data_IF_842659144362
#
_entry.id   IF_842659144362
#
_cell.length_a   1.000
_cell.length_b   1.000
_cell.length_c   1.000
_cell.angle_alpha   90.00
_cell.angle_beta   90.00
_cell.angle_gamma   90.00
#
_symmetry.space_group_name_H-M   'P 1'
#
loop_
_entity.id
_entity.type
_entity.pdbx_description
1 polymer ?
#
# COMPACT_ATOMS: atom_id res chain seq x y z
N UNK A 1 0.56 -30.17 19.82
CA UNK A 1 0.10 -29.52 18.54
C UNK A 1 -0.82 -28.87 18.56
N UNK A 2 -2.25 -29.46 19.22
CA UNK A 2 -3.56 -29.29 18.87
C UNK A 2 -4.26 -28.13 19.49
N UNK A 3 -3.79 -27.38 20.45
CA UNK A 3 -4.36 -26.24 21.24
C UNK A 3 -4.05 -24.96 20.92
N UNK A 4 -3.11 -24.54 20.41
CA UNK A 4 -2.74 -23.11 21.10
C UNK A 4 -3.27 -22.41 19.50
N UNK A 5 -3.44 -23.37 18.31
CA UNK A 5 -3.45 -22.88 16.98
C UNK A 5 -4.73 -23.52 16.38
N UNK A 6 -5.74 -24.13 17.63
CA UNK A 6 -7.42 -24.16 17.19
C UNK A 6 -7.87 -22.38 16.69
N UNK A 7 -8.18 -22.18 15.14
CA UNK A 7 -8.59 -20.69 14.94
C UNK A 7 -8.01 -19.50 14.49
N UNK A 8 -6.55 -20.49 14.60
CA UNK A 8 -5.53 -19.15 13.60
C UNK A 8 -4.91 -19.73 12.68
N UNK A 9 -4.59 -18.85 11.61
CA UNK A 9 -3.81 -19.25 10.53
C UNK A 9 -2.82 -18.82 10.24
N UNK A 10 -1.66 -19.55 9.73
CA UNK A 10 -0.44 -18.41 9.73
C UNK A 10 -0.39 -19.21 7.99
N UNK A 11 0.20 -18.37 7.02
CA UNK A 11 0.23 -18.06 5.93
C UNK A 11 1.94 -17.70 5.56
N UNK A 12 3.30 -18.52 5.22
CA UNK A 12 3.80 -17.33 4.50
C UNK A 12 3.35 -17.59 3.33
N UNK A 13 4.53 -16.79 2.16
CA UNK A 13 4.19 -16.63 1.02
C UNK A 13 5.71 -16.08 0.23
N UNK A 14 5.69 -16.36 -1.22
CA UNK A 14 6.80 -16.02 -2.04
C UNK A 14 6.01 -15.49 -3.06
N UNK A 15 5.72 -14.13 -3.39
CA UNK A 15 5.51 -14.08 -4.78
C UNK A 15 6.86 -13.33 -5.85
N UNK A 16 7.11 -13.55 -7.15
CA UNK A 16 8.15 -13.41 -7.60
C UNK A 16 7.66 -12.74 -9.05
N UNK A 17 7.42 -11.42 -9.18
CA UNK A 17 6.84 -10.57 -11.00
C UNK A 17 8.72 -10.33 -11.45
N UNK A 18 8.09 -10.17 -12.95
CA UNK A 18 9.48 -10.04 -13.28
C UNK A 18 8.58 -9.99 -14.62
N UNK A 19 8.89 -8.33 -14.95
CA UNK A 19 8.41 -7.83 -15.97
C UNK A 19 9.56 -6.87 -17.28
N UNK A 20 9.58 -7.29 -18.62
CA UNK A 20 10.46 -6.55 -19.41
C UNK A 20 9.82 -6.45 -19.96
N UNK A 21 9.85 -4.59 -20.20
CA UNK A 21 9.42 -3.88 -21.74
C UNK A 21 10.59 -3.86 -22.46
N UNK A 22 9.82 -4.48 -23.63
CA UNK A 22 11.01 -4.64 -25.11
C UNK A 22 10.27 -3.52 -25.82
N UNK A 23 9.52 -2.57 -25.97
CA UNK A 23 8.88 -1.88 -26.49
C UNK A 23 10.26 -0.66 -26.89
N UNK A 24 9.80 -0.50 -28.09
CA UNK A 24 10.38 0.49 -28.92
C UNK A 24 9.94 1.76 -28.91
N UNK A 25 9.77 2.33 -27.68
CA UNK A 25 9.05 3.88 -27.34
C UNK A 25 9.94 4.30 -27.83
N UNK A 26 9.58 4.72 -29.33
CA UNK A 26 10.39 6.01 -30.09
C UNK A 26 9.31 7.07 -29.44
N UNK A 27 10.37 8.14 -28.62
CA UNK A 27 9.41 9.11 -28.47
C UNK A 27 9.80 10.18 -29.17
N UNK A 28 8.73 10.37 -29.75
CA UNK A 28 9.25 11.41 -31.57
C UNK A 28 10.24 12.92 -31.07
N UNK A 29 10.63 12.79 -29.53
CA UNK A 29 11.92 13.67 -29.63
C UNK A 29 13.12 13.41 -29.68
N UNK A 30 13.77 12.03 -29.02
CA UNK A 30 15.19 11.47 -28.99
C UNK A 30 15.31 10.18 -29.37
N UNK A 31 14.58 9.15 -30.41
CA UNK A 31 14.91 8.18 -30.17
C UNK A 31 16.30 7.38 -29.35
N UNK A 32 15.15 7.16 -28.16
CA UNK A 32 15.64 6.47 -26.83
C UNK A 32 14.69 5.32 -26.22
N UNK A 33 15.57 4.18 -27.19
CA UNK A 33 14.30 2.88 -26.28
C UNK A 33 14.31 2.93 -25.16
N UNK A 34 13.34 2.38 -24.55
CA UNK A 34 13.54 2.58 -23.34
C UNK A 34 13.41 1.22 -22.68
N UNK A 35 14.25 0.54 -22.65
CA UNK A 35 14.34 -0.57 -21.95
C UNK A 35 14.38 -0.75 -20.34
N UNK A 36 13.18 -1.09 -20.00
CA UNK A 36 13.25 -1.32 -18.61
C UNK A 36 12.64 -2.80 -17.98
N UNK A 37 13.54 -3.38 -16.71
CA UNK A 37 13.13 -4.35 -16.83
C UNK A 37 13.16 -4.68 -14.92
N UNK A 38 11.90 -4.72 -14.62
CA UNK A 38 12.12 -5.56 -12.90
C UNK A 38 11.72 -6.95 -12.77
N UNK A 39 13.01 -7.31 -11.89
CA UNK A 39 12.17 -8.65 -11.36
C UNK A 39 12.60 -8.18 -9.45
N UNK A 40 11.00 -8.10 -8.88
CA UNK A 40 10.55 -7.84 -7.37
C UNK A 40 10.46 -9.28 -7.02
N UNK A 41 10.74 -9.89 -5.45
CA UNK A 41 10.57 -10.75 -4.50
C UNK A 41 9.66 -9.99 -3.52
N UNK A 42 8.34 -10.42 -3.49
CA UNK A 42 7.95 -9.85 -2.21
C UNK A 42 7.65 -11.41 -1.40
N UNK A 43 8.50 -11.29 -0.13
CA UNK A 43 8.62 -12.28 1.22
C UNK A 43 6.88 -11.55 1.69
N UNK A 44 6.05 -12.72 2.06
CA UNK A 44 5.03 -12.03 2.89
C UNK A 44 4.37 -13.34 4.14
N UNK A 45 4.22 -13.17 5.57
CA UNK A 45 3.67 -14.12 6.39
C UNK A 45 2.10 -13.09 6.91
N UNK A 46 1.24 -14.13 6.36
CA UNK A 46 0.01 -13.78 7.20
C UNK A 46 -0.15 -14.25 8.10
N UNK A 47 -0.73 -13.99 9.36
CA UNK A 47 -1.11 -14.43 10.43
C UNK A 47 -2.53 -13.69 10.64
N UNK A 48 -3.47 -14.81 11.23
CA UNK A 48 -4.73 -14.29 11.10
C UNK A 48 -5.46 -15.27 12.28
N UNK A 49 -6.07 -15.00 13.31
CA UNK A 49 -6.86 -15.91 14.39
C UNK A 49 -8.26 -15.03 15.11
N UNK A 50 -9.06 -16.03 16.00
CA UNK A 50 -10.17 -15.47 16.65
C UNK A 50 -9.42 -16.22 18.37
N UNK A 51 -9.82 -15.25 18.97
CA UNK A 51 -9.64 -15.84 20.57
C UNK A 51 -7.99 -15.51 20.53
N UNK A 52 -7.37 -14.56 20.95
CA UNK A 52 -6.05 -14.56 20.67
C UNK A 52 -5.98 -15.11 22.86
N UNK A 53 -5.03 -16.20 22.83
CA UNK A 53 -4.81 -16.11 24.13
C UNK A 53 -5.65 -17.21 25.57
N UNK A 54 -7.16 -17.62 24.56
CA UNK A 54 -7.85 -17.59 25.66
C UNK A 54 -8.86 -16.98 25.19
N UNK A 55 -8.63 -15.67 25.48
CA UNK A 55 -9.64 -14.60 25.51
C UNK A 55 -10.83 -14.50 24.28
N UNK A 56 -11.84 -14.87 24.85
CA UNK A 56 -13.33 -14.61 23.95
C UNK A 56 -13.33 -13.36 23.69
N UNK A 57 -13.71 -13.46 21.84
CA UNK A 57 -14.04 -11.98 21.40
C UNK A 57 -13.03 -11.18 20.95
N UNK A 58 -11.71 -11.16 20.88
CA UNK A 58 -10.64 -10.77 20.31
C UNK A 58 -10.27 -11.76 18.65
N UNK A 59 -10.08 -10.73 17.84
CA UNK A 59 -10.13 -11.34 16.27
C UNK A 59 -8.55 -10.54 16.17
N UNK A 60 -7.53 -10.65 15.00
CA UNK A 60 -6.39 -10.45 14.65
C UNK A 60 -6.41 -10.83 13.11
N UNK A 61 -5.69 -9.57 12.65
CA UNK A 61 -4.67 -10.27 11.21
C UNK A 61 -3.47 -8.97 11.53
N UNK A 62 -2.37 -9.45 10.99
CA UNK A 62 -1.34 -9.32 10.73
C UNK A 62 -0.34 -9.93 9.32
N UNK A 63 0.10 -8.99 9.06
CA UNK A 63 0.77 -9.33 7.07
C UNK A 63 1.95 -8.30 7.31
N UNK A 64 2.94 -8.56 7.40
CA UNK A 64 4.26 -8.02 7.21
C UNK A 64 4.53 -8.46 5.63
N UNK A 65 5.17 -7.38 4.95
CA UNK A 65 5.86 -7.71 3.84
C UNK A 65 7.31 -7.07 3.76
N UNK A 66 8.34 -8.34 2.61
CA UNK A 66 9.46 -7.32 2.41
C UNK A 66 9.69 -7.42 0.64
N UNK A 67 10.11 -6.70 0.01
CA UNK A 67 10.18 -6.58 -1.15
C UNK A 67 11.88 -6.54 -1.23
N UNK A 68 12.42 -7.38 -2.30
CA UNK A 68 13.68 -7.37 -2.80
C UNK A 68 13.88 -7.68 -4.19
N UNK A 69 14.81 -7.28 -4.64
CA UNK A 69 15.30 -7.54 -6.35
C UNK A 69 15.79 -6.68 -6.69
N UNK A 70 15.90 -5.96 -8.22
CA UNK A 70 16.11 -5.38 -8.78
C UNK A 70 15.25 -4.26 -10.03
N UNK A 71 15.32 -3.63 -10.27
CA UNK A 71 14.52 -2.70 -10.97
C UNK A 71 15.84 -1.99 -12.24
N UNK A 72 15.63 -1.70 -13.66
CA UNK A 72 16.12 -0.94 -14.44
C UNK A 72 15.47 -0.28 -14.77
N UNK A 73 15.14 0.84 -14.36
CA UNK A 73 14.94 2.38 -14.56
C UNK A 73 15.47 3.27 -16.03
N UNK A 74 15.34 3.53 -16.65
CA UNK A 74 15.90 4.49 -17.71
C UNK A 74 14.74 5.97 -17.07
N UNK A 75 15.24 7.25 -16.53
CA UNK A 75 14.66 8.21 -16.63
C UNK A 75 14.00 9.14 -17.57
N UNK A 76 13.11 9.12 -17.76
CA UNK A 76 12.78 10.60 -19.03
C UNK A 76 13.91 11.46 -19.42
N UNK A 77 14.98 11.53 -18.57
CA UNK A 77 15.88 12.95 -18.48
C UNK A 77 17.01 12.56 -19.49
N UNK A 78 17.37 13.20 -20.13
CA UNK A 78 18.20 13.81 -21.27
C UNK A 78 19.93 13.46 -21.17
N UNK A 79 20.42 12.29 -19.61
CA UNK A 79 21.67 11.88 -19.54
C UNK A 79 21.60 10.28 -19.72
N UNK A 80 22.19 10.45 -21.00
CA UNK A 80 21.83 9.25 -21.80
C UNK A 80 22.61 7.76 -21.25
N UNK A 81 23.48 8.43 -19.94
CA UNK A 81 24.40 7.18 -19.51
C UNK A 81 23.87 6.46 -17.87
N UNK A 82 22.38 7.38 -17.75
CA UNK A 82 21.86 6.54 -16.25
C UNK A 82 21.02 5.82 -16.24
N UNK A 83 21.44 4.14 -17.10
CA UNK A 83 21.09 2.97 -16.77
C UNK A 83 21.41 2.59 -15.15
N UNK A 84 20.88 3.15 -14.23
CA UNK A 84 20.96 2.97 -12.92
C UNK A 84 20.37 1.46 -12.39
N UNK A 85 20.66 0.34 -12.26
CA UNK A 85 20.29 -0.70 -11.98
C UNK A 85 20.13 -0.79 -10.22
N UNK A 86 18.85 -0.40 -10.13
CA UNK A 86 18.57 -0.15 -8.65
C UNK A 86 17.88 -1.54 -8.15
N UNK A 87 18.51 -1.44 -6.48
CA UNK A 87 18.38 -2.57 -5.45
C UNK A 87 16.66 -2.02 -5.24
N UNK A 88 16.45 -3.27 -4.96
CA UNK A 88 14.35 -2.76 -4.21
C UNK A 88 14.49 -3.20 -3.02
N UNK A 89 14.40 -2.72 -1.80
CA UNK A 89 14.55 -2.73 -0.46
C UNK A 89 13.58 -1.74 0.16
N UNK A 90 12.45 -2.42 -0.30
CA UNK A 90 11.07 -1.73 0.19
C UNK A 90 10.19 -2.95 1.38
N UNK A 91 9.53 -2.11 1.95
CA UNK A 91 8.43 -3.07 3.42
C UNK A 91 6.69 -2.77 3.35
N UNK A 92 6.09 -3.33 3.72
CA UNK A 92 4.88 -3.20 4.02
C UNK A 92 4.35 -3.84 5.20
N UNK A 93 3.48 -3.35 6.49
CA UNK A 93 2.75 -4.22 6.86
C UNK A 93 1.03 -3.96 6.87
N UNK A 94 -0.16 -5.04 7.31
CA UNK A 94 -1.20 -4.48 7.53
C UNK A 94 -1.24 -5.34 9.42
N UNK A 95 -1.50 -4.31 10.08
CA UNK A 95 -2.17 -5.24 11.06
C UNK A 95 -3.77 -4.85 11.27
N UNK A 96 -4.46 -5.83 11.85
CA UNK A 96 -5.91 -5.29 12.43
C UNK A 96 -6.17 -5.89 13.80
N UNK A 97 -6.99 -5.76 14.93
CA UNK A 97 -7.18 -6.00 16.13
C UNK A 97 -8.75 -5.61 16.13
N UNK A 98 -9.44 -6.36 16.64
CA UNK A 98 -11.01 -6.35 16.39
C UNK A 98 -11.69 -6.60 18.46
N UNK A 99 -12.39 -6.09 18.81
CA UNK A 99 -13.14 -6.77 19.91
C UNK A 99 -14.63 -7.37 19.30
N UNK A 100 -15.59 -8.16 19.44
CA UNK A 100 -16.80 -8.40 19.42
C UNK A 100 -17.02 -8.43 20.66
N UNK A 101 -18.30 -7.66 21.42
CA UNK A 101 -18.96 -7.51 22.81
C UNK A 101 -20.54 -8.56 22.56
N UNK A 102 -20.42 -9.87 22.55
CA UNK A 102 -21.00 -11.31 22.36
C UNK A 102 -22.39 -10.66 22.95
N UNK A 103 -22.76 -10.28 24.39
CA UNK A 103 -23.58 -10.11 25.17
C UNK A 103 -24.31 -8.69 25.11
N UNK A 104 -23.74 -7.89 24.14
CA UNK A 104 -23.88 -6.54 23.86
C UNK A 104 -25.32 -6.53 22.71
N UNK A 105 -26.80 -6.10 22.94
CA UNK A 105 -27.15 -5.80 21.61
C UNK A 105 -26.73 -5.58 20.34
N UNK A 106 -27.18 -5.96 19.30
CA UNK A 106 -26.27 -5.73 17.88
C UNK A 106 -25.02 -6.57 17.94
N UNK A 107 -24.64 -7.13 19.35
CA UNK A 107 -23.43 -7.88 18.70
C UNK A 107 -21.88 -7.00 18.16
N UNK A 108 -21.97 -5.49 18.66
CA UNK A 108 -21.06 -4.43 18.25
C UNK A 108 -19.81 -5.28 18.41
N UNK A 109 -18.77 -5.18 17.27
CA UNK A 109 -17.50 -5.57 16.90
C UNK A 109 -16.74 -4.22 17.26
N UNK A 110 -16.15 -3.67 17.52
CA UNK A 110 -14.67 -2.54 17.61
C UNK A 110 -13.23 -3.05 17.32
N UNK A 111 -12.65 -2.63 16.37
CA UNK A 111 -11.81 -2.63 15.45
C UNK A 111 -10.78 -1.47 15.32
N UNK A 112 -9.33 -1.35 15.23
CA UNK A 112 -8.29 -0.84 14.95
C UNK A 112 -7.75 -1.23 13.74
N UNK A 113 -7.33 -0.92 12.72
CA UNK A 113 -6.56 -1.44 11.79
C UNK A 113 -5.41 -0.40 11.38
N UNK A 114 -4.05 -1.22 11.21
CA UNK A 114 -3.01 0.25 10.68
C UNK A 114 -2.59 -0.59 9.47
N UNK A 115 -2.48 0.74 7.63
CA UNK A 115 -1.75 -0.48 7.15
C UNK A 115 -0.91 0.59 6.43
N UNK A 116 0.52 0.38 6.47
CA UNK A 116 1.66 0.88 6.39
C UNK A 116 2.47 0.36 4.98
N UNK A 117 3.02 1.28 3.90
CA UNK A 117 3.63 0.69 3.07
C UNK A 117 5.02 1.75 2.24
N UNK A 118 5.92 1.62 2.95
CA UNK A 118 7.13 2.54 2.72
C UNK A 118 7.02 3.27 1.42
N UNK A 119 7.51 4.63 1.53
CA UNK A 119 8.17 5.24 0.16
C UNK A 119 9.19 5.51 -0.08
N UNK A 120 9.92 6.09 -0.77
CA UNK A 120 11.34 6.51 -1.95
C UNK A 120 11.63 7.55 -0.83
N UNK A 121 12.36 7.63 0.05
CA UNK A 121 13.24 9.02 0.69
C UNK A 121 14.53 9.66 -0.22
N UNK A 122 14.90 9.03 -1.07
CA UNK A 122 15.76 9.36 -1.98
C UNK A 122 15.67 8.49 -3.21
N UNK A 123 15.34 9.55 -4.59
CA UNK A 123 15.63 9.49 -5.65
C UNK A 123 16.87 8.46 -6.36
N UNK A 124 18.68 9.44 -5.40
CA UNK A 124 19.42 9.24 -5.96
C UNK A 124 20.66 8.02 -5.31
N UNK A 125 20.05 7.31 -4.54
CA UNK A 125 21.00 6.19 -3.63
C UNK A 125 20.98 5.23 -4.17
N UNK A 126 20.45 4.78 -5.67
CA UNK A 126 20.91 3.62 -5.80
C UNK A 126 19.43 2.59 -5.13
N UNK A 127 18.70 2.36 -4.42
CA UNK A 127 17.88 1.72 -3.64
C UNK A 127 16.20 2.15 -4.10
N UNK A 128 15.41 1.45 -4.63
CA UNK A 128 14.24 1.75 -4.26
C UNK A 128 13.54 0.98 -3.34
N UNK A 129 12.95 1.92 -2.71
CA UNK A 129 12.30 2.01 -1.35
C UNK A 129 10.98 1.94 -1.22
N UNK A 130 9.90 2.40 -2.56
CA UNK A 130 8.67 2.65 -2.70
C UNK A 130 8.17 1.04 -2.35
N UNK A 131 7.20 0.69 -1.52
CA UNK A 131 6.73 -0.79 -2.14
C UNK A 131 5.71 -0.65 -2.81
N UNK A 132 5.83 -1.91 -3.64
CA UNK A 132 4.67 -1.87 -4.66
C UNK A 132 3.91 -3.12 -4.82
N UNK A 133 2.32 -3.00 -4.16
CA UNK A 133 1.28 -3.60 -4.18
C UNK A 133 1.72 -5.10 -5.56
N UNK A 134 1.58 -6.10 -5.23
CA UNK A 134 1.64 -7.02 -5.96
C UNK A 134 0.30 -6.77 -6.87
N UNK A 135 -0.73 -6.61 -6.61
CA UNK A 135 -1.80 -7.05 -7.56
C UNK A 135 -3.35 -5.61 -6.73
N UNK A 136 -3.87 -5.07 -7.55
CA UNK A 136 -4.21 -4.14 -6.80
C UNK A 136 -5.78 -4.87 -6.36
N UNK A 137 -5.70 -4.18 -5.06
CA UNK A 137 -6.80 -4.67 -4.18
C UNK A 137 -7.63 -3.38 -4.33
N UNK A 138 -9.25 -3.56 -4.48
CA UNK A 138 -10.34 -2.86 -4.70
C UNK A 138 -10.92 -2.57 -3.46
N UNK A 139 -11.02 -1.90 -2.79
CA UNK A 139 -12.05 -1.56 -1.65
C UNK A 139 -11.41 -2.85 -0.33
N UNK A 140 -10.87 -3.67 -0.55
CA UNK A 140 -10.27 -4.51 0.58
C UNK A 140 -9.41 -3.40 1.67
N UNK A 141 -8.83 -3.08 1.67
CA UNK A 141 -8.05 -2.26 2.76
C UNK A 141 -7.46 -0.92 3.04
N UNK A 142 -7.85 -0.05 1.48
CA UNK A 142 -7.37 1.31 1.59
C UNK A 142 -8.70 2.06 1.25
N UNK A 143 -10.09 1.80 1.50
CA UNK A 143 -11.43 2.36 1.28
C UNK A 143 -11.89 2.01 0.19
N UNK A 144 -13.10 2.60 0.23
CA UNK A 144 -14.36 2.34 -1.01
C UNK A 144 -13.86 3.37 -2.33
N UNK A 145 -13.47 4.63 -2.28
CA UNK A 145 -13.22 5.53 -2.82
C UNK A 145 -12.36 5.01 -3.64
N UNK A 146 -11.26 4.07 -3.55
CA UNK A 146 -10.04 3.72 -4.73
C UNK A 146 -9.14 4.85 -4.81
N UNK A 147 -9.37 5.67 -3.93
CA UNK A 147 -8.27 6.60 -3.70
C UNK A 147 -6.91 6.58 -3.71
N UNK A 148 -6.13 5.72 -3.61
CA UNK A 148 -4.90 5.25 -2.66
C UNK A 148 -4.60 4.11 -3.33
N UNK A 149 -3.66 4.12 -3.43
CA UNK A 149 -2.68 2.10 -3.47
C UNK A 149 -1.89 1.74 -2.00
N UNK A 150 -1.76 0.64 -1.66
CA UNK A 150 -0.77 -0.11 -0.86
C UNK A 150 0.66 0.52 -1.05
N UNK A 151 1.10 1.95 -1.55
CA UNK A 151 2.45 2.68 -2.12
C UNK A 151 2.72 3.75 -1.57
N UNK A 152 3.63 3.53 -0.62
CA UNK A 152 3.82 4.93 0.12
C UNK A 152 2.79 6.09 0.74
N UNK A 153 2.42 5.15 2.03
CA UNK A 153 1.03 4.98 2.52
C UNK A 153 1.43 5.05 3.79
N UNK A 154 0.57 5.67 4.93
CA UNK A 154 0.14 5.12 6.40
C UNK A 154 -1.45 5.18 6.53
N UNK A 155 -1.87 4.43 6.99
CA UNK A 155 -3.85 4.69 7.18
C UNK A 155 -3.98 3.90 8.24
N UNK A 156 -4.47 5.25 9.25
CA UNK A 156 -4.90 4.63 10.41
C UNK A 156 -6.74 4.57 9.96
N UNK A 157 -6.90 3.50 10.85
CA UNK A 157 -8.40 2.80 10.32
C UNK A 157 -9.41 2.46 11.35
N UNK A 158 -10.66 2.89 11.50
CA UNK A 158 -11.31 2.69 12.99
C UNK A 158 -12.81 1.50 12.04
N UNK A 159 -12.90 0.84 12.65
CA UNK A 159 -13.82 -0.09 12.46
C UNK A 159 -14.75 -0.13 13.01
N UNK A 160 -16.54 -0.55 12.98
CA UNK A 160 -17.47 -1.18 13.75
C UNK A 160 -18.73 -1.71 13.05
N UNK A 161 -18.09 -2.79 12.90
CA UNK A 161 -19.44 -3.75 12.82
C UNK A 161 -20.65 -3.93 14.25
N UNK A 162 -21.67 -3.71 13.48
CA UNK A 162 -23.02 -3.94 14.29
C UNK A 162 -23.91 -5.19 13.13
N UNK A 163 -24.53 -6.04 14.07
CA UNK A 163 -26.02 -7.19 13.51
C UNK A 163 -26.94 -6.44 14.05
N UNK A 164 -27.67 -5.71 13.84
CA UNK A 164 -28.62 -5.28 14.40
C UNK A 164 -29.91 -6.28 14.13
N UNK A 165 -30.08 -7.16 12.92
CA UNK A 165 -31.40 -8.10 12.89
C UNK A 165 -30.14 -9.67 12.62
N UNK A 166 -30.39 -10.54 12.62
CA UNK A 166 -29.96 -11.76 11.78
C UNK A 166 -29.81 -11.56 10.47
N UNK A 167 -30.99 -10.37 10.26
CA UNK A 167 -29.80 -10.62 8.28
C UNK A 167 -30.06 -9.51 7.91
N UNK A 168 -29.44 -8.45 8.91
CA UNK A 168 -28.82 -7.08 8.79
C UNK A 168 -27.44 -6.90 9.10
N UNK A 169 -26.42 -6.80 8.75
CA UNK A 169 -24.87 -6.14 8.87
C UNK A 169 -24.94 -4.64 8.69
N UNK A 170 -24.27 -3.84 9.57
CA UNK A 170 -23.74 -2.79 9.16
C UNK A 170 -22.26 -2.30 9.57
N UNK A 171 -21.36 -2.19 8.35
CA UNK A 171 -20.21 -2.29 8.88
C UNK A 171 -20.02 -0.52 8.30
N UNK A 172 -19.09 0.41 9.60
CA UNK A 172 -18.50 1.69 9.39
C UNK A 172 -16.76 2.00 8.93
N UNK A 173 -16.36 2.08 8.62
CA UNK A 173 -14.87 1.99 8.34
C UNK A 173 -14.88 3.71 8.48
N UNK A 174 -13.64 4.07 9.09
CA UNK A 174 -12.45 5.54 8.54
C UNK A 174 -11.77 5.43 8.53
N UNK A 175 -11.25 6.18 7.42
CA UNK A 175 -9.60 6.03 7.38
C UNK A 175 -8.98 7.59 7.07
N UNK A 176 -7.91 7.52 7.60
CA UNK A 176 -6.67 8.71 7.29
C UNK A 176 -5.44 8.73 6.98
N UNK A 177 -5.63 8.90 6.27
CA UNK A 177 -4.47 8.80 4.44
C UNK A 177 -3.26 9.51 5.08
N UNK A 178 -1.95 9.51 5.30
CA UNK A 178 -0.99 10.26 5.24
C UNK A 178 -0.14 9.16 4.55
N UNK A 179 0.66 10.03 3.40
CA UNK A 179 2.23 9.60 2.53
C UNK A 179 2.81 9.26 4.16
N UNK A 180 3.99 7.87 3.79
CA UNK A 180 5.20 7.73 4.07
C UNK A 180 6.39 8.89 4.20
N UNK A 181 6.33 9.06 3.13
CA UNK A 181 7.59 9.76 2.41
C UNK A 181 6.98 11.00 1.68
N UNK A 182 7.65 12.33 2.10
CA UNK A 182 6.42 13.24 1.31
C UNK A 182 7.11 13.30 -0.25
N UNK A 183 8.79 13.28 -0.06
CA UNK A 183 9.58 13.07 -1.20
C UNK A 183 9.21 12.23 -2.55
N UNK A 184 8.56 10.83 -2.37
CA UNK A 184 7.68 10.16 -2.82
C UNK A 184 6.27 10.14 -3.40
N UNK A 185 5.69 10.04 -4.79
CA UNK A 185 5.07 10.09 -5.05
C UNK A 185 3.31 9.53 -4.34
N UNK A 186 2.30 10.02 -4.45
CA UNK A 186 1.32 9.43 -3.91
C UNK A 186 1.05 8.53 -5.05
N UNK A 187 0.21 7.33 -4.88
CA UNK A 187 -0.14 6.13 -5.81
C UNK A 187 -1.45 6.03 -5.61
N UNK A 188 -2.33 6.11 -6.91
CA UNK A 188 -3.91 5.98 -7.45
C UNK A 188 -3.59 4.56 -6.88
N UNK A 189 -4.95 3.65 -6.23
CA UNK A 189 -5.39 2.33 -6.45
C UNK A 189 -4.93 1.46 -7.64
N UNK A 190 -4.61 1.89 -8.82
CA UNK A 190 -3.93 1.09 -9.97
C UNK A 190 -2.76 0.79 -10.08
N UNK A 191 -2.16 1.56 -8.71
CA UNK A 191 -0.36 1.84 -9.15
C UNK A 191 0.52 2.56 -9.76
N UNK A 192 -0.72 3.88 -10.57
CA UNK A 192 -0.71 4.47 -11.35
C UNK A 192 -0.06 5.83 -10.29
N UNK A 193 0.62 7.07 -11.06
CA UNK A 193 0.65 8.25 -9.86
C UNK A 193 -0.42 9.00 -10.01
N UNK A 194 -1.08 9.42 -8.65
CA UNK A 194 -2.16 10.28 -8.57
C UNK A 194 -1.97 11.60 -9.06
N UNK A 195 -0.77 12.02 -7.89
CA UNK A 195 0.38 13.43 -7.68
C UNK A 195 1.42 13.05 -7.37
N UNK A 196 2.37 13.81 -8.35
CA UNK A 196 3.58 13.81 -7.96
C UNK A 196 3.81 14.82 -6.81
N UNK A 197 4.67 14.10 -5.83
CA UNK A 197 5.30 15.20 -4.63
C UNK A 197 6.02 16.46 -5.38
N UNK A 198 5.56 17.89 -5.08
CA UNK A 198 5.82 18.84 -5.78
C UNK A 198 6.03 19.21 -7.30
N UNK A 199 4.27 18.19 -7.42
CA UNK A 199 4.18 18.66 -9.12
C UNK A 199 3.71 20.25 -9.62
N UNK A 200 3.83 21.45 -8.72
CA UNK A 200 3.97 22.61 -9.30
C UNK A 200 5.41 23.25 -9.33
N UNK A 201 6.15 22.50 -8.58
CA UNK A 201 7.57 23.06 -8.59
C UNK A 201 8.27 22.19 -9.74
N UNK A 202 8.07 20.93 -9.89
CA UNK A 202 8.70 20.31 -10.84
C UNK A 202 8.99 20.68 -12.21
N UNK A 203 7.78 21.04 -12.88
CA UNK A 203 7.62 21.43 -14.16
C UNK A 203 8.84 22.88 -14.60
N UNK A 204 9.08 23.65 -13.22
CA UNK A 204 9.68 24.83 -13.43
C UNK A 204 11.07 24.70 -13.13
N UNK A 205 11.73 23.71 -12.49
CA UNK A 205 12.72 22.97 -12.03
C UNK A 205 13.53 22.36 -13.52
N UNK A 206 12.65 21.46 -14.16
CA UNK A 206 13.68 20.70 -15.21
C UNK A 206 14.01 21.85 -16.16
N UNK A 207 13.82 22.70 -16.44
CA UNK A 207 14.49 24.45 -17.37
C UNK A 207 15.80 24.84 -16.58
N UNK A 208 15.56 24.61 -15.37
CA UNK A 208 16.70 25.45 -14.79
C UNK A 208 18.23 24.46 -14.00
N UNK A 209 18.78 23.95 -14.45
CA UNK A 209 19.81 23.50 -13.46
C UNK A 209 19.89 22.35 -12.75
N UNK A 210 18.71 21.20 -12.89
CA UNK A 210 19.36 20.02 -12.47
C UNK A 210 19.04 19.76 -10.62
N UNK A 211 18.77 21.10 -9.90
CA UNK A 211 18.41 20.95 -8.49
C UNK A 211 17.35 20.81 -8.11
N UNK A 212 16.64 19.59 -8.23
CA UNK A 212 15.24 18.85 -7.65
C UNK A 212 15.59 19.52 -6.19
N UNK A 213 14.97 20.47 -6.30
CA UNK A 213 14.26 21.07 -4.98
C UNK A 213 12.46 21.01 -4.75
N UNK A 214 12.16 19.49 -4.16
CA UNK A 214 10.62 19.12 -4.32
C UNK A 214 10.44 20.10 -2.84
N UNK A 215 9.46 20.65 -3.51
CA UNK A 215 8.45 21.50 -2.80
C UNK A 215 7.93 20.21 -1.55
N UNK A 216 8.08 20.81 -0.27
CA UNK A 216 7.51 19.68 0.71
C UNK A 216 5.72 19.70 -0.23
N UNK A 217 5.58 18.20 0.24
CA UNK A 217 3.90 18.12 -0.19
C UNK A 217 3.68 17.63 1.08
N UNK A 218 2.01 18.17 1.44
CA UNK A 218 1.65 18.25 2.93
C UNK A 218 1.59 16.52 2.88
N UNK A 219 1.94 15.38 3.74
CA UNK A 219 1.76 14.69 4.02
C UNK A 219 0.55 13.69 4.43
N UNK A 220 -0.44 14.95 4.74
CA UNK A 220 -1.95 14.44 4.84
C UNK A 220 -2.54 14.36 3.57
N UNK A 221 -2.84 13.37 3.34
CA UNK A 221 -3.72 12.88 2.24
C UNK A 221 -5.39 13.38 2.30
N UNK A 222 -6.02 13.25 3.57
CA UNK A 222 -7.35 13.37 3.70
C UNK A 222 -8.39 11.90 4.78
N UNK A 223 -9.07 11.97 4.43
CA UNK A 223 -10.07 10.72 5.08
C UNK A 223 -11.06 10.35 4.62
N UNK A 224 -11.66 9.59 5.10
CA UNK A 224 -13.06 8.36 4.47
C UNK A 224 -13.60 7.41 5.41
N UNK A 225 -14.92 7.84 5.08
CA UNK A 225 -15.72 7.30 5.92
C UNK A 225 -16.36 6.23 4.90
N UNK A 226 -16.79 5.17 4.90
CA UNK A 226 -17.05 3.98 4.61
C UNK A 226 -18.21 3.42 5.05
N UNK A 227 -19.67 3.45 4.76
CA UNK A 227 -20.73 2.99 5.69
C UNK A 227 -21.25 1.58 4.41
N UNK A 228 -21.16 0.41 4.80
CA UNK A 228 -21.78 -0.76 4.12
C UNK A 228 -23.32 -0.92 4.75
N UNK A 229 -24.20 -1.41 4.19
CA UNK A 229 -25.71 -2.25 4.30
C UNK A 229 -25.29 -3.88 3.79
N UNK A 230 -25.53 -4.38 4.67
CA UNK A 230 -25.40 -6.09 3.57
C UNK A 230 -26.89 -6.80 4.53
N UNK A 231 -27.16 -6.82 3.53
CA UNK A 231 -29.13 -7.23 3.87
C UNK A 231 -29.34 -9.09 3.47
N UNK A 232 -29.30 -9.44 3.92
CA UNK A 232 -29.60 -11.37 3.58
C UNK A 232 -30.86 -11.56 2.86
N UNK A 233 -31.51 -11.88 2.33
CA UNK A 233 -32.68 -12.22 1.40
C UNK A 233 -33.11 -13.43 2.19
#
# INVERSE_FOLDING_TARGET
FGGALKGNVIEPYLVVKAESTDEDVTSSANNSIVDSKETRYTWGLRAAGKNIAGLGGFDYTVEPNYQSGTSHYTPFNTDQNRRAKENIDAWAIHAEVGYTFKNMPWTPRIGYAYSFASGDDSFDEGSQKTYKQVSPTQHAHNGYMDVTSWQNIKDHQFHLNLKPTKKLVVDVKTHFFELDEESDNWWHVGGAVANRAGADTVIDNFNNNGDSARGDVDDELGQEIDVTLKYKM
#
